data_IF_106707458047
#
_entry.id   IF_106707458047
#
_cell.length_a   1.000
_cell.length_b   1.000
_cell.length_c   1.000
_cell.angle_alpha   90.00
_cell.angle_beta   90.00
_cell.angle_gamma   90.00
#
_symmetry.space_group_name_H-M   'P 1'
#
loop_
_entity.id
_entity.type
_entity.pdbx_description
1 polymer ?
#
# COMPACT_ATOMS: atom_id res chain seq x y z
N UNK A 1 17.81 11.32 24.19
CA UNK A 1 17.98 10.11 23.62
C UNK A 1 17.80 10.13 22.52
N UNK A 2 18.52 9.10 21.80
CA UNK A 2 18.60 8.33 20.12
C UNK A 2 17.22 8.59 19.87
N UNK A 3 16.71 8.76 18.68
CA UNK A 3 15.36 9.09 18.48
C UNK A 3 15.51 7.55 17.07
N UNK A 4 14.23 7.03 17.47
CA UNK A 4 14.29 5.42 16.60
C UNK A 4 14.34 6.13 14.87
N UNK A 5 15.43 5.22 14.43
CA UNK A 5 15.25 5.34 13.25
C UNK A 5 15.26 4.28 12.07
N UNK A 6 14.55 4.56 10.81
CA UNK A 6 13.83 3.57 10.21
C UNK A 6 14.54 3.96 8.71
N UNK A 7 14.62 2.72 7.64
CA UNK A 7 14.65 2.79 6.68
C UNK A 7 13.57 2.33 5.49
N UNK A 8 13.43 3.01 4.66
CA UNK A 8 12.29 2.40 3.52
C UNK A 8 12.91 2.49 2.42
N UNK A 9 12.48 1.26 1.25
CA UNK A 9 12.49 1.34 -0.33
C UNK A 9 11.49 0.84 -0.31
N UNK A 10 10.68 1.62 -1.00
CA UNK A 10 9.16 1.24 -1.40
C UNK A 10 9.73 1.20 -3.01
N UNK A 11 10.99 1.63 -3.55
CA UNK A 11 10.82 1.18 -5.29
C UNK A 11 10.83 -0.27 -5.21
N UNK A 12 11.62 -0.98 -4.42
CA UNK A 12 12.05 -2.35 -4.61
C UNK A 12 10.60 -3.37 -4.69
N UNK A 13 9.63 -2.51 -4.06
CA UNK A 13 8.40 -3.52 -4.27
C UNK A 13 7.35 -3.74 -5.78
N UNK A 14 7.89 -2.63 -6.64
CA UNK A 14 7.88 -2.34 -7.67
C UNK A 14 8.66 -2.08 -9.36
N UNK A 15 10.01 -2.71 -8.74
CA UNK A 15 11.23 -2.82 -9.92
C UNK A 15 10.92 -4.45 -10.64
N UNK A 16 11.28 -3.88 -12.27
CA UNK A 16 10.98 -5.52 -12.94
C UNK A 16 11.80 -6.53 -12.58
N UNK A 17 12.75 -5.76 -11.60
CA UNK A 17 14.25 -7.14 -12.12
C UNK A 17 14.41 -7.54 -10.82
N UNK A 18 13.36 -7.43 -9.57
CA UNK A 18 13.46 -7.91 -8.07
C UNK A 18 12.83 -9.27 -8.50
N UNK A 19 13.83 -10.08 -8.08
CA UNK A 19 13.20 -11.50 -7.76
C UNK A 19 12.01 -11.20 -6.99
N UNK A 20 11.84 -12.78 -6.56
CA UNK A 20 10.60 -12.78 -5.29
C UNK A 20 10.89 -12.05 -4.13
N UNK A 21 10.21 -10.98 -4.05
CA UNK A 21 10.32 -10.27 -3.04
C UNK A 21 10.02 -10.85 -1.88
N UNK A 22 10.05 -10.70 -0.87
CA UNK A 22 9.04 -11.24 0.60
C UNK A 22 8.04 -9.86 1.08
N UNK A 23 6.95 -9.92 0.16
CA UNK A 23 5.93 -9.52 0.57
C UNK A 23 4.35 -9.97 0.04
N UNK A 24 3.13 -9.82 0.88
CA UNK A 24 1.71 -10.30 0.57
C UNK A 24 1.30 -9.24 -0.36
N UNK A 25 0.49 -9.57 -1.35
CA UNK A 25 -0.21 -8.85 -2.55
C UNK A 25 -1.49 -8.95 -1.85
N UNK A 26 -2.10 -7.61 -1.22
CA UNK A 26 -3.94 -7.71 -0.86
C UNK A 26 -4.03 -6.90 -2.51
N UNK A 27 -6.14 -7.56 -2.75
CA UNK A 27 -6.51 -7.03 -3.28
C UNK A 27 -7.82 -6.39 -2.78
N UNK A 28 -8.39 -5.40 -2.46
CA UNK A 28 -9.26 -5.18 -2.18
C UNK A 28 -10.51 -4.95 -3.23
N UNK A 29 -12.01 -4.82 -2.89
CA UNK A 29 -12.77 -4.53 -3.63
C UNK A 29 -12.77 -2.97 -4.35
N UNK A 30 -11.90 -2.62 -4.99
CA UNK A 30 -11.96 -1.25 -5.93
C UNK A 30 -11.74 -1.35 -7.38
N UNK A 31 -12.12 -0.57 -8.27
CA UNK A 31 -11.61 -0.61 -9.29
C UNK A 31 -9.93 -0.40 -9.36
N UNK A 32 -9.84 -1.11 -10.35
CA UNK A 32 -7.77 -1.64 -10.84
C UNK A 32 -7.45 -0.60 -11.80
N UNK A 33 -7.16 0.79 -12.14
CA UNK A 33 -6.55 1.65 -12.63
C UNK A 33 -5.65 1.19 -13.71
N UNK A 34 -4.29 0.46 -12.77
CA UNK A 34 -3.33 0.55 -13.38
C UNK A 34 -2.65 -0.82 -13.47
N UNK A 35 -3.17 -2.05 -14.90
CA UNK A 35 -2.69 -3.00 -14.69
C UNK A 35 -0.84 -3.05 -14.75
N UNK A 36 -0.01 -2.48 -15.42
CA UNK A 36 1.13 -2.54 -15.34
C UNK A 36 1.76 -2.49 -14.10
N UNK A 37 1.20 -1.82 -13.26
CA UNK A 37 2.03 -1.94 -11.84
C UNK A 37 1.25 -3.09 -10.77
N UNK A 38 0.02 -3.35 -11.42
CA UNK A 38 -0.96 -4.43 -10.76
C UNK A 38 0.05 -5.77 -10.93
N UNK A 39 0.52 -6.31 -12.34
CA UNK A 39 1.61 -7.20 -12.83
C UNK A 39 2.98 -7.12 -12.29
N UNK A 40 3.40 -5.96 -11.78
CA UNK A 40 4.29 -5.95 -11.25
C UNK A 40 5.11 -6.13 -9.86
N UNK A 41 3.83 -5.72 -8.93
CA UNK A 41 3.18 -6.28 -7.67
C UNK A 41 3.33 -7.67 -7.95
N UNK A 42 2.53 -8.64 -8.38
CA UNK A 42 1.45 -9.65 -8.69
C UNK A 42 2.44 -10.45 -8.96
N UNK A 43 4.24 -10.14 -9.76
CA UNK A 43 4.91 -10.73 -10.14
C UNK A 43 5.91 -10.56 -8.91
N UNK A 44 6.36 -10.39 -8.19
CA UNK A 44 7.15 -9.86 -7.58
C UNK A 44 6.50 -10.18 -5.73
N UNK A 45 5.30 -9.88 -5.86
CA UNK A 45 4.33 -11.05 -4.18
C UNK A 45 5.17 -12.33 -3.66
N UNK A 46 5.09 -12.35 -2.65
CA UNK A 46 5.19 -13.99 -2.14
C UNK A 46 4.02 -14.39 -2.12
N UNK A 47 2.86 -13.94 -1.72
CA UNK A 47 1.70 -13.97 -1.44
C UNK A 47 0.69 -13.34 -1.98
N UNK A 48 -0.16 -13.76 -2.43
CA UNK A 48 -1.42 -13.27 -3.59
C UNK A 48 -2.97 -13.47 -2.64
N UNK A 49 -3.18 -11.92 -1.72
CA UNK A 49 -5.07 -12.47 -1.05
C UNK A 49 -5.77 -11.56 -1.82
N UNK A 50 -7.44 -11.93 -1.91
CA UNK A 50 -7.96 -10.91 -2.03
C UNK A 50 -9.12 -10.64 -1.20
N UNK A 51 -9.30 -9.77 -1.27
CA UNK A 51 -9.95 -9.20 -0.04
C UNK A 51 -11.47 -9.42 -0.27
N UNK A 52 -12.43 -10.30 0.00
CA UNK A 52 -13.39 -10.91 -0.86
C UNK A 52 -14.01 -10.33 -2.21
N UNK A 53 -14.93 -9.31 -2.32
CA UNK A 53 -14.78 -8.59 -4.05
C UNK A 53 -13.46 -8.58 -4.40
N UNK A 54 -12.55 -7.97 -4.25
CA UNK A 54 -11.42 -7.87 -4.53
C UNK A 54 -10.88 -9.33 -5.77
N UNK A 55 -11.35 -10.36 -5.32
CA UNK A 55 -11.35 -11.58 -6.33
C UNK A 55 -11.93 -11.27 -7.83
N UNK A 56 -13.08 -10.33 -7.29
CA UNK A 56 -14.21 -10.19 -8.40
C UNK A 56 -13.41 -9.14 -9.42
N UNK A 57 -12.28 -8.25 -9.06
CA UNK A 57 -11.69 -7.15 -9.66
C UNK A 57 -10.49 -8.02 -10.25
N UNK A 58 -9.60 -8.83 -9.85
CA UNK A 58 -8.99 -9.91 -10.63
C UNK A 58 -9.23 -10.39 -11.58
N UNK A 59 -10.40 -10.96 -11.53
CA UNK A 59 -11.25 -12.12 -12.39
C UNK A 59 -11.48 -10.76 -13.63
N UNK A 60 -12.05 -9.81 -13.31
CA UNK A 60 -12.25 -9.06 -14.65
C UNK A 60 -11.13 -8.64 -15.25
N UNK A 61 -9.92 -7.93 -14.71
CA UNK A 61 -8.85 -8.10 -15.00
C UNK A 61 -8.02 -8.92 -16.28
N UNK A 62 -8.59 -10.44 -15.75
CA UNK A 62 -7.61 -11.72 -15.99
C UNK A 62 -8.11 -11.70 -17.25
N UNK A 63 -9.68 -11.38 -17.92
CA UNK A 63 -10.26 -11.52 -18.79
C UNK A 63 -9.57 -10.86 -20.07
N UNK A 64 -9.11 -9.74 -19.73
CA UNK A 64 -8.60 -8.71 -21.18
C UNK A 64 -7.10 -8.78 -21.21
N UNK A 65 -6.08 -9.22 -20.32
CA UNK A 65 -4.73 -8.76 -20.40
C UNK A 65 -3.90 -9.67 -19.93
N UNK A 66 -3.95 -10.88 -19.08
CA UNK A 66 -2.98 -11.89 -18.16
C UNK A 66 -3.96 -12.56 -17.29
N UNK A 67 -3.54 -13.80 -16.71
CA UNK A 67 -3.77 -14.58 -15.73
C UNK A 67 -3.52 -14.38 -14.38
N UNK A 68 -4.13 -13.76 -13.93
CA UNK A 68 -3.90 -13.65 -12.39
C UNK A 68 -4.39 -14.82 -11.60
N UNK A 69 -4.36 -15.91 -12.07
CA UNK A 69 -4.56 -17.33 -11.96
C UNK A 69 -4.31 -18.04 -10.19
N UNK A 70 -2.88 -17.67 -9.95
CA UNK A 70 -2.24 -18.07 -9.00
C UNK A 70 -2.70 -17.33 -7.71
N UNK A 71 -3.69 -16.82 -7.71
CA UNK A 71 -4.40 -16.55 -6.00
C UNK A 71 -4.06 -17.14 -5.12
N UNK A 72 -3.63 -16.90 -4.26
CA UNK A 72 -3.90 -18.19 -2.78
C UNK A 72 -4.49 -17.85 -1.98
N UNK A 73 -5.28 -16.71 -2.08
CA UNK A 73 -6.46 -17.11 -0.79
C UNK A 73 -7.69 -15.76 -1.45
N UNK A 74 -9.00 -16.23 -0.84
CA UNK A 74 -9.87 -15.30 -0.76
C UNK A 74 -10.76 -15.22 0.56
N UNK A 75 -10.30 -13.99 1.23
CA UNK A 75 -11.05 -13.71 2.48
C UNK A 75 -11.91 -12.71 2.39
N UNK A 76 -13.09 -13.17 3.52
CA UNK A 76 -14.24 -11.73 3.72
C UNK A 76 -15.58 -12.77 4.47
N UNK A 77 -16.72 -12.09 4.51
CA UNK A 77 -18.13 -12.54 4.79
C UNK A 77 -18.33 -13.23 3.31
N UNK A 78 -17.31 -12.63 2.37
CA UNK A 78 -18.09 -13.24 0.95
C UNK A 78 -19.14 -12.85 0.63
N UNK A 79 -19.92 -12.00 0.85
CA UNK A 79 -21.24 -11.24 0.43
C UNK A 79 -20.94 -10.45 -0.62
N UNK A 80 -20.38 -10.28 -1.25
CA UNK A 80 -19.76 -9.33 -2.63
C UNK A 80 -18.75 -10.55 -3.97
N UNK A 81 -18.39 -11.69 -3.55
CA UNK A 81 -17.68 -12.54 -3.92
C UNK A 81 -18.79 -13.36 -5.63
N UNK A 82 -18.58 -13.09 -6.67
CA UNK A 82 -19.24 -13.48 -7.46
C UNK A 82 -19.48 -15.13 -7.53
N UNK A 83 -20.34 -15.86 -7.65
CA UNK A 83 -20.64 -17.58 -7.75
C UNK A 83 -19.34 -17.99 -8.90
N UNK A 84 -19.24 -17.51 -9.93
CA UNK A 84 -18.65 -17.47 -11.03
C UNK A 84 -17.05 -17.65 -11.02
N UNK A 85 -17.00 -16.35 -10.29
CA UNK A 85 -15.77 -16.15 -9.73
C UNK A 85 -15.09 -17.41 -8.93
N UNK A 86 -15.62 -16.98 -7.66
CA UNK A 86 -15.18 -18.24 -7.11
C UNK A 86 -15.03 -19.49 -7.41
N UNK A 87 -15.78 -20.23 -8.22
CA UNK A 87 -15.69 -21.27 -9.06
C UNK A 87 -14.21 -21.70 -9.75
N UNK A 88 -14.17 -19.89 -11.03
CA UNK A 88 -12.99 -20.19 -11.33
C UNK A 88 -11.80 -19.95 -10.57
N UNK A 89 -11.61 -19.56 -9.79
CA UNK A 89 -10.38 -19.79 -8.52
C UNK A 89 -10.38 -21.37 -8.05
N UNK A 90 -11.48 -21.77 -7.29
CA UNK A 90 -11.28 -22.87 -7.43
C UNK A 90 -10.70 -24.32 -8.19
N UNK A 91 -11.50 -23.84 -9.16
CA UNK A 91 -10.49 -24.70 -10.02
C UNK A 91 -9.19 -24.84 -10.76
N UNK A 92 -8.62 -23.65 -10.69
CA UNK A 92 -7.18 -23.15 -10.79
C UNK A 92 -6.26 -24.77 -10.43
N UNK A 93 -5.05 -25.35 -10.91
CA UNK A 93 -4.30 -25.88 -11.20
C UNK A 93 -3.76 -26.31 -9.42
N UNK A 94 -3.42 -25.08 -8.97
CA UNK A 94 -3.43 -24.38 -7.34
C UNK A 94 -4.48 -23.30 -7.01
N UNK A 95 -5.46 -24.53 -6.61
CA UNK A 95 -6.84 -23.31 -5.58
C UNK A 95 -6.49 -22.57 -4.75
N UNK A 96 -7.50 -21.67 -5.35
CA UNK A 96 -7.31 -20.37 -3.59
C UNK A 96 -7.65 -21.33 -2.65
N UNK A 97 -7.68 -20.79 -0.95
CA UNK A 97 -8.38 -21.02 -0.35
C UNK A 97 -9.23 -19.66 -0.49
N UNK A 98 -10.37 -20.46 0.06
CA UNK A 98 -11.86 -19.43 0.16
C UNK A 98 -12.15 -19.85 1.49
N UNK A 99 -12.10 -18.43 2.08
CA UNK A 99 -11.97 -18.48 3.61
C UNK A 99 -13.71 -17.39 4.12
N UNK A 100 -14.11 -17.89 4.57
CA UNK A 100 -15.30 -17.30 4.99
C UNK A 100 -15.32 -17.20 6.43
N UNK A 101 -14.94 -15.98 7.13
CA UNK A 101 -14.87 -15.07 8.35
C UNK A 101 -16.23 -14.46 8.35
N UNK A 102 -17.02 -15.09 9.75
CA UNK A 102 -18.34 -14.19 10.13
C UNK A 102 -18.10 -13.46 10.93
N UNK A 103 -17.11 -12.52 11.22
CA UNK A 103 -16.94 -11.61 12.05
C UNK A 103 -17.46 -9.97 11.23
N UNK A 104 -18.48 -9.84 12.02
CA UNK A 104 -19.37 -8.80 11.34
C UNK A 104 -18.43 -7.29 11.51
N UNK A 105 -17.70 -7.32 12.73
CA UNK A 105 -16.90 -6.26 13.14
C UNK A 105 -15.50 -5.74 12.76
N UNK A 106 -14.96 -6.25 11.92
CA UNK A 106 -14.71 -5.99 11.08
C UNK A 106 -14.43 -6.02 9.57
N UNK A 107 -13.74 -4.54 8.86
CA UNK A 107 -13.69 -5.53 7.51
C UNK A 107 -13.07 -6.33 6.59
N UNK A 108 -13.15 -6.38 5.39
CA UNK A 108 -12.51 -7.56 4.56
C UNK A 108 -11.11 -7.29 4.50
N UNK A 109 -10.80 -5.42 4.31
CA UNK A 109 -9.28 -5.56 4.15
C UNK A 109 -8.87 -5.43 5.98
N UNK A 110 -9.79 -5.56 6.78
CA UNK A 110 -8.72 -5.87 7.98
C UNK A 110 -9.10 -7.36 8.50
N UNK A 111 -9.69 -8.22 8.18
CA UNK A 111 -9.90 -9.68 8.09
C UNK A 111 -9.00 -10.53 7.32
N UNK A 112 -8.53 -9.88 6.37
CA UNK A 112 -7.70 -10.04 4.81
C UNK A 112 -6.05 -9.74 5.74
N UNK A 113 -5.93 -8.99 6.67
CA UNK A 113 -4.58 -8.34 6.76
C UNK A 113 -4.01 -9.34 8.15
N UNK A 114 -5.38 -9.62 9.22
CA UNK A 114 -4.97 -10.86 10.10
C UNK A 114 -4.61 -11.88 9.90
N UNK A 115 -5.35 -12.29 8.41
CA UNK A 115 -5.31 -13.61 8.05
C UNK A 115 -3.47 -14.12 7.52
N UNK A 116 -3.35 -12.96 6.90
CA UNK A 116 -1.55 -12.73 6.38
C UNK A 116 -0.82 -13.35 7.70
N UNK A 117 -0.94 -11.85 8.28
CA UNK A 117 -0.30 -12.04 9.47
C UNK A 117 -0.26 -13.14 10.66
N UNK A 118 -1.40 -14.01 10.83
CA UNK A 118 -1.54 -15.35 11.30
C UNK A 118 -1.00 -16.30 10.38
N UNK A 119 -0.52 -16.28 9.04
CA UNK A 119 -0.54 -17.58 8.20
C UNK A 119 1.23 -17.31 7.31
N UNK A 120 1.30 -16.39 7.42
CA UNK A 120 3.11 -16.10 7.02
C UNK A 120 3.86 -15.43 8.62
N UNK A 121 5.01 -15.62 7.99
CA UNK A 121 6.16 -15.69 8.73
C UNK A 121 5.84 -14.06 9.22
N UNK A 122 6.46 -14.00 10.50
CA UNK A 122 6.27 -12.57 11.41
C UNK A 122 7.31 -11.89 10.76
N UNK A 123 6.63 -10.24 10.28
CA UNK A 123 7.83 -9.46 9.82
C UNK A 123 7.32 -9.46 7.76
N UNK A 124 6.33 -10.00 7.75
CA UNK A 124 6.42 -10.19 5.97
C UNK A 124 5.09 -8.88 5.53
N UNK A 125 5.99 -7.79 4.87
CA UNK A 125 5.21 -6.46 4.47
C UNK A 125 3.94 -6.90 3.70
N UNK A 126 2.88 -5.99 3.62
CA UNK A 126 1.74 -6.14 2.82
C UNK A 126 1.69 -5.13 1.90
N UNK A 127 1.53 -5.17 0.45
CA UNK A 127 1.09 -4.21 -0.36
C UNK A 127 -0.72 -4.38 -0.97
N UNK A 128 -1.41 -3.72 -0.37
CA UNK A 128 -3.00 -3.42 -0.49
C UNK A 128 -3.08 -2.50 -1.59
N UNK A 129 -3.66 -3.85 -2.90
CA UNK A 129 -4.06 -2.75 -3.76
C UNK A 129 -6.01 -2.21 -3.40
N UNK A 130 -5.80 -1.05 -3.54
CA UNK A 130 -7.58 -0.57 -3.27
C UNK A 130 -7.50 1.04 -3.02
N UNK A 131 -8.19 1.81 -4.17
CA UNK A 131 -8.48 3.35 -4.06
C UNK A 131 -8.61 3.98 -2.69
N UNK A 132 -8.45 5.51 -2.34
CA UNK A 132 -9.04 6.11 -1.58
C UNK A 132 -9.99 6.41 -2.84
N UNK A 133 -10.22 6.78 -3.85
CA UNK A 133 -11.04 7.52 -4.98
C UNK A 133 -12.57 6.43 -4.63
N UNK A 134 -13.66 7.61 -5.16
CA UNK A 134 -14.97 7.03 -4.77
C UNK A 134 -15.73 7.67 -3.92
N UNK A 135 -15.95 6.63 -2.53
CA UNK A 135 -16.64 6.85 -1.79
C UNK A 135 -15.86 7.67 -0.61
N UNK A 136 -16.27 8.70 -0.14
CA UNK A 136 -15.00 9.23 1.11
C UNK A 136 -15.29 8.31 2.39
N UNK A 137 -15.93 8.13 2.44
CA UNK A 137 -16.07 7.19 3.77
C UNK A 137 -15.20 5.86 3.66
N UNK A 138 -15.09 5.37 2.59
CA UNK A 138 -14.48 4.16 2.26
C UNK A 138 -13.15 4.42 2.35
N UNK A 139 -12.33 5.33 1.01
CA UNK A 139 -11.42 5.96 1.18
C UNK A 139 -10.80 6.58 2.69
N UNK A 140 -11.27 7.15 3.55
CA UNK A 140 -11.10 7.24 4.77
C UNK A 140 -10.81 5.98 6.26
N UNK A 141 -12.19 4.80 5.79
CA UNK A 141 -11.81 3.69 6.03
C UNK A 141 -10.60 2.77 5.59
N UNK A 142 -9.71 3.43 4.63
CA UNK A 142 -8.39 2.21 4.10
C UNK A 142 -7.47 3.08 4.98
N UNK A 143 -7.48 4.64 5.19
CA UNK A 143 -6.21 5.34 5.83
C UNK A 143 -6.47 4.90 7.47
N UNK A 144 -7.68 5.11 7.63
CA UNK A 144 -7.68 4.14 8.88
C UNK A 144 -7.56 2.79 9.53
N UNK A 145 -7.58 1.99 8.53
CA UNK A 145 -6.79 0.44 8.58
C UNK A 145 -5.42 0.53 8.82
N UNK A 146 -4.78 1.71 7.86
CA UNK A 146 -3.18 1.69 7.72
C UNK A 146 -2.40 1.90 9.44
N UNK A 147 -3.61 3.15 10.29
CA UNK A 147 -3.41 3.07 11.67
C UNK A 147 -3.93 2.00 12.54
N UNK A 148 -4.98 1.17 12.48
CA UNK A 148 -5.29 0.12 13.04
C UNK A 148 -4.47 -0.82 12.97
N UNK A 149 -3.94 -1.40 12.42
CA UNK A 149 -2.79 -2.61 11.46
C UNK A 149 -1.66 -2.38 11.67
N UNK A 150 -0.79 -0.91 11.59
CA UNK A 150 0.37 -1.14 11.81
C UNK A 150 0.60 -0.11 13.29
N UNK A 151 0.49 -0.65 14.45
CA UNK A 151 0.69 -0.70 15.46
C UNK A 151 1.34 -0.62 16.20
N UNK A 152 2.67 -1.57 16.01
CA UNK A 152 4.06 -1.38 16.32
C UNK A 152 4.92 -0.29 16.15
N UNK A 153 5.55 -0.06 16.68
CA UNK A 153 6.37 1.14 16.65
C UNK A 153 7.80 0.72 15.58
N UNK A 154 7.77 -0.19 15.64
CA UNK A 154 9.18 -0.82 15.43
C UNK A 154 9.01 -1.68 14.00
N UNK A 155 7.78 -1.61 13.57
CA UNK A 155 6.84 -2.66 12.65
C UNK A 155 7.87 -3.73 12.73
N UNK A 156 8.18 -4.96 13.65
CA UNK A 156 8.49 -5.88 13.54
C UNK A 156 7.74 -7.22 13.15
N UNK A 157 6.18 -6.78 12.97
CA UNK A 157 4.89 -7.48 12.27
C UNK A 157 5.17 -7.37 10.48
N UNK A 158 6.11 -6.33 10.05
CA UNK A 158 6.11 -5.77 9.12
C UNK A 158 5.18 -4.87 8.11
N UNK A 159 5.86 -4.01 7.30
CA UNK A 159 5.18 -2.88 7.10
C UNK A 159 3.88 -3.01 6.23
N UNK A 160 2.76 -2.17 5.95
CA UNK A 160 2.05 -1.69 5.46
C UNK A 160 2.08 -0.99 4.58
N UNK A 161 1.62 -1.25 3.08
CA UNK A 161 1.93 0.09 2.35
C UNK A 161 0.14 -0.36 1.90
N UNK A 162 -0.16 1.18 1.65
CA UNK A 162 -1.63 0.89 0.57
C UNK A 162 -1.58 1.67 -0.32
N UNK A 163 -1.52 0.89 -1.99
CA UNK A 163 -1.42 1.38 -3.15
C UNK A 163 -2.95 2.23 -4.16
N UNK A 164 -3.08 3.38 -4.25
CA UNK A 164 -4.48 3.80 -4.54
C UNK A 164 -4.33 4.78 -5.60
N UNK A 165 -5.11 4.86 -6.99
CA UNK A 165 -4.14 5.28 -8.01
C UNK A 165 -3.15 5.20 -8.61
N UNK A 166 -2.57 6.59 -8.17
CA UNK A 166 -1.05 6.42 -8.38
C UNK A 166 -0.68 6.85 -7.93
N UNK A 167 -0.70 6.42 -6.38
CA UNK A 167 0.23 6.85 -5.34
C UNK A 167 0.50 5.96 -4.21
N UNK A 168 1.59 5.53 -3.76
CA UNK A 168 1.92 4.55 -2.92
C UNK A 168 1.70 5.40 -1.29
N UNK A 169 1.05 4.96 -0.32
CA UNK A 169 0.74 5.48 1.17
C UNK A 169 1.18 4.83 1.72
N UNK A 170 2.13 4.71 2.75
CA UNK A 170 2.29 4.19 4.10
C UNK A 170 2.65 4.84 5.54
N UNK A 171 2.33 4.41 6.86
CA UNK A 171 2.40 5.33 7.88
C UNK A 171 3.92 5.32 8.34
N UNK A 172 4.39 6.55 8.69
CA UNK A 172 5.23 6.49 9.31
C UNK A 172 5.04 6.73 10.76
N UNK A 173 5.43 5.95 11.57
CA UNK A 173 5.67 5.77 13.60
C UNK A 173 6.48 7.29 13.98
N UNK A 174 6.06 7.86 14.97
CA UNK A 174 6.96 8.61 15.40
C UNK A 174 9.02 7.78 15.79
N UNK A 175 9.55 9.26 15.25
CA UNK A 175 11.04 9.31 14.95
C UNK A 175 11.28 9.52 13.61
N UNK A 176 12.76 9.28 13.00
CA UNK A 176 13.56 9.92 11.92
C UNK A 176 13.31 8.49 10.85
N UNK A 177 12.93 9.26 9.66
CA UNK A 177 12.92 7.81 8.79
C UNK A 177 13.49 8.50 7.05
N UNK A 178 14.61 7.40 6.65
CA UNK A 178 15.25 7.70 5.51
C UNK A 178 14.27 6.63 4.36
N UNK A 179 13.68 7.54 3.54
CA UNK A 179 12.99 7.13 2.17
C UNK A 179 13.55 7.41 1.21
N UNK A 180 13.80 6.08 0.62
CA UNK A 180 14.50 5.80 -0.64
C UNK A 180 13.72 6.08 -1.81
N UNK A 181 13.45 7.15 -2.91
CA UNK A 181 12.59 7.34 -3.29
C UNK A 181 13.27 7.31 -4.49
N UNK A 182 14.96 7.31 -5.08
CA UNK A 182 15.36 6.79 -6.30
C UNK A 182 16.64 5.99 -5.97
N UNK A 183 16.52 4.71 -6.73
CA UNK A 183 18.29 4.22 -6.67
C UNK A 183 19.02 4.36 -7.86
N UNK A 184 20.31 4.31 -7.92
CA UNK A 184 21.02 4.23 -8.92
C UNK A 184 20.89 3.11 -9.80
N UNK A 185 20.67 3.34 -11.23
CA UNK A 185 20.90 2.44 -12.49
C UNK A 185 19.59 1.31 -12.36
N UNK A 186 18.57 1.84 -11.96
CA UNK A 186 17.01 1.82 -12.05
C UNK A 186 15.97 2.82 -12.50
N UNK A 187 15.46 2.30 -13.05
CA UNK A 187 13.62 2.91 -13.50
C UNK A 187 13.46 3.58 -12.36
N UNK A 188 12.93 5.10 -12.59
CA UNK A 188 12.47 5.64 -11.87
C UNK A 188 10.88 5.67 -11.44
N UNK A 189 10.39 4.64 -10.97
CA UNK A 189 9.21 4.47 -10.07
C UNK A 189 8.16 5.81 -9.67
N UNK A 190 8.78 6.39 -8.85
CA UNK A 190 8.33 7.45 -8.41
C UNK A 190 7.75 8.85 -9.33
N UNK A 191 6.95 9.51 -9.25
CA UNK A 191 6.89 10.76 -9.98
C UNK A 191 7.24 11.81 -8.59
N UNK A 192 7.61 12.82 -8.71
CA UNK A 192 7.75 14.02 -7.91
C UNK A 192 6.53 14.54 -6.16
N UNK A 193 5.55 14.28 -6.76
CA UNK A 193 4.51 15.08 -5.80
C UNK A 193 4.56 13.61 -4.36
N UNK A 194 5.16 14.70 -3.42
CA UNK A 194 4.84 13.83 -1.91
C UNK A 194 3.87 14.66 -1.23
N UNK A 195 3.24 14.13 -0.16
CA UNK A 195 2.20 14.39 1.17
C UNK A 195 3.00 13.44 2.12
N UNK A 196 2.84 14.61 3.73
CA UNK A 196 2.96 14.40 4.88
C UNK A 196 1.56 14.55 5.93
N UNK A 197 0.68 14.08 6.42
CA UNK A 197 -0.53 13.63 6.59
C UNK A 197 -0.80 13.59 8.11
N UNK A 198 -0.55 14.24 8.86
CA UNK A 198 -0.74 13.59 10.25
C UNK A 198 -2.17 13.90 10.76
N UNK A 199 -3.11 12.71 10.43
CA UNK A 199 -4.41 11.93 10.75
C UNK A 199 -5.16 12.45 11.84
N UNK A 200 -4.20 11.31 12.82
CA UNK A 200 -4.59 11.02 13.64
C UNK A 200 -4.56 11.78 14.77
N UNK A 201 -3.30 12.70 14.65
CA UNK A 201 -3.33 13.84 15.97
C UNK A 201 -2.41 15.05 14.98
N UNK A 202 -2.39 16.18 16.02
CA UNK A 202 -1.17 16.90 15.64
C UNK A 202 0.19 16.93 15.25
N UNK A 203 1.30 16.84 14.38
CA UNK A 203 2.78 16.68 14.29
C UNK A 203 3.44 17.90 13.88
N UNK A 204 4.93 17.48 15.31
CA UNK A 204 5.67 18.76 14.43
C UNK A 204 6.96 17.58 13.78
N UNK A 205 6.75 18.18 12.09
CA UNK A 205 7.49 17.69 11.30
C UNK A 205 8.78 18.21 10.87
N UNK A 206 9.50 17.23 10.64
CA UNK A 206 11.04 18.06 10.26
C UNK A 206 11.46 17.21 8.69
N UNK A 207 11.58 18.10 7.84
CA UNK A 207 12.17 17.34 6.59
C UNK A 207 13.56 17.71 5.73
N UNK A 208 14.18 16.77 4.97
CA UNK A 208 14.91 16.93 3.99
C UNK A 208 14.77 16.15 2.84
N UNK A 209 15.47 17.14 1.82
CA UNK A 209 15.21 16.68 0.37
C UNK A 209 14.11 16.72 -0.30
N UNK A 210 13.46 17.40 0.24
CA UNK A 210 11.99 18.19 -0.61
C UNK A 210 12.39 19.38 -1.21
N UNK A 211 11.67 19.78 -2.01
CA UNK A 211 11.61 21.37 -2.55
C UNK A 211 11.12 22.35 -1.25
N UNK A 212 9.93 22.03 -0.62
CA UNK A 212 9.33 22.60 0.51
C UNK A 212 10.11 22.08 1.94
N UNK A 213 11.17 22.15 2.33
CA UNK A 213 12.03 21.57 2.91
C UNK A 213 11.45 22.26 4.57
N UNK A 214 10.96 21.74 5.95
CA UNK A 214 10.22 22.36 7.10
C UNK A 214 11.50 21.98 7.95
N UNK A 215 11.40 22.80 9.12
CA UNK A 215 12.07 22.19 10.98
C UNK A 215 11.04 22.57 11.68
N UNK A 216 11.00 21.53 12.61
CA UNK A 216 10.30 21.87 13.68
C UNK A 216 8.71 22.30 13.47
N UNK A 217 8.08 21.75 12.42
CA UNK A 217 6.82 22.63 11.64
C UNK A 217 5.25 21.87 12.26
N UNK A 218 5.10 22.20 13.10
CA UNK A 218 3.18 21.93 13.77
C UNK A 218 2.64 21.76 12.64
N UNK A 219 2.24 20.54 11.90
CA UNK A 219 1.49 20.20 10.68
C UNK A 219 0.23 19.45 11.39
N UNK A 220 -1.25 19.89 11.09
CA UNK A 220 -2.26 19.35 11.62
C UNK A 220 -3.50 19.08 10.67
N UNK A 221 -4.66 18.44 10.68
CA UNK A 221 -5.59 18.70 9.89
C UNK A 221 -6.64 20.08 10.41
N UNK A 222 -6.98 20.58 9.60
CA UNK A 222 -7.50 22.31 9.78
C UNK A 222 -6.46 22.93 10.11
N UNK A 223 -5.17 22.89 9.73
CA UNK A 223 -3.97 23.74 9.91
C UNK A 223 -3.28 24.02 8.53
N UNK A 224 -2.10 23.69 9.37
CA UNK A 224 -0.60 23.75 8.37
C UNK A 224 -0.64 21.85 8.18
N UNK A 225 -0.71 21.71 6.57
CA UNK A 225 -0.68 20.27 6.09
C UNK A 225 0.21 20.38 4.74
N UNK A 226 1.18 19.54 4.70
CA UNK A 226 2.18 19.07 3.48
C UNK A 226 1.06 18.72 2.42
N UNK A 227 1.03 19.04 1.70
CA UNK A 227 0.32 18.49 0.51
C UNK A 227 1.01 19.39 -0.89
N UNK A 228 1.32 18.40 -1.93
CA UNK A 228 1.64 18.67 -3.17
C UNK A 228 3.45 19.09 -2.91
N UNK A 229 3.97 18.59 -2.24
CA UNK A 229 5.52 18.66 -2.01
C UNK A 229 6.17 18.10 -2.69
N UNK A 230 7.15 18.55 -3.04
CA UNK A 230 8.20 17.78 -4.39
C UNK A 230 9.52 16.96 -3.95
N UNK A 231 9.56 15.75 -4.72
CA UNK A 231 10.67 15.05 -3.73
C UNK A 231 12.55 16.25 -4.99
N UNK A 232 13.05 16.65 -5.07
CA UNK A 232 13.92 17.96 -5.68
C UNK A 232 14.30 16.23 -7.07
N UNK A 233 14.95 16.80 -7.91
CA UNK A 233 15.11 16.36 -9.11
C UNK A 233 16.65 15.43 -8.77
N UNK A 234 17.60 15.81 -7.78
CA UNK A 234 18.76 15.10 -7.16
C UNK A 234 18.70 14.22 -6.10
N UNK A 235 17.48 14.49 -5.50
CA UNK A 235 17.20 13.81 -3.79
C UNK A 235 16.71 12.17 -4.54
N UNK A 236 17.87 11.51 -3.45
CA UNK A 236 17.67 9.76 -3.72
C UNK A 236 17.47 9.76 -2.61
N UNK A 237 17.00 9.69 -1.05
CA UNK A 237 16.21 9.68 -0.01
C UNK A 237 15.74 11.29 1.08
N UNK A 238 14.54 11.21 0.78
CA UNK A 238 14.19 11.87 1.91
C UNK A 238 14.46 11.59 3.07
N UNK A 239 14.67 12.47 3.85
CA UNK A 239 14.69 12.05 5.35
C UNK A 239 12.95 12.97 6.02
N UNK A 240 12.25 12.34 7.06
CA UNK A 240 11.54 13.13 7.58
C UNK A 240 11.62 12.62 8.96
N UNK A 241 11.23 13.40 10.15
CA UNK A 241 11.31 13.28 11.31
C UNK A 241 10.08 13.91 11.97
N UNK A 242 9.45 13.05 12.56
CA UNK A 242 8.24 13.09 13.10
C UNK A 242 7.81 13.27 14.62
N UNK A 243 7.17 13.95 15.48
CA UNK A 243 6.73 13.66 16.68
C UNK A 243 5.90 12.41 17.14
N UNK A 244 5.19 12.38 16.00
CA UNK A 244 3.51 11.26 15.71
C UNK A 244 3.42 10.88 14.61
N UNK A 245 2.17 9.64 15.19
CA UNK A 245 2.28 9.02 13.22
C UNK A 245 1.55 9.66 12.58
N UNK A 246 2.21 9.86 11.44
CA UNK A 246 2.21 10.60 10.09
C UNK A 246 1.96 9.43 8.79
N UNK A 247 0.72 9.72 7.98
CA UNK A 247 0.79 9.07 6.20
C UNK A 247 1.78 9.97 5.57
N UNK A 248 3.01 9.00 5.25
CA UNK A 248 3.79 9.85 3.92
C UNK A 248 2.99 8.84 2.63
N UNK A 249 2.56 9.79 1.33
CA UNK A 249 2.15 9.29 0.10
C UNK A 249 2.81 9.87 -0.82
N UNK A 250 3.29 9.33 -1.35
CA UNK A 250 4.31 9.38 -2.92
C UNK A 250 3.21 8.86 -4.40
N UNK A 251 3.71 9.82 -5.54
CA UNK A 251 3.11 9.73 -6.50
C UNK A 251 3.93 8.29 -6.88
N UNK A 252 3.64 7.85 -7.70
CA UNK A 252 4.23 7.13 -8.95
C UNK A 252 4.10 7.92 -10.11
N UNK A 253 5.19 7.34 -11.08
CA UNK A 253 5.10 8.14 -12.60
C UNK A 253 3.88 7.03 -13.27
N UNK A 254 3.19 8.35 -13.93
CA UNK A 254 2.07 6.95 -14.93
C UNK A 254 3.28 6.40 -16.14
N UNK A 255 2.70 5.68 -16.29
CA UNK A 255 3.04 4.01 -17.03
C UNK A 255 2.86 4.90 -18.78
N UNK A 256 3.74 4.97 -19.74
CA UNK A 256 3.42 5.43 -20.99
C UNK A 256 2.23 4.65 -21.11
N UNK A 257 1.39 5.18 -22.13
CA UNK A 257 -0.34 4.55 -22.78
C UNK A 257 -1.13 4.36 -21.60
N UNK A 258 -1.30 4.60 -20.27
CA UNK A 258 -2.33 4.66 -19.54
C UNK A 258 -2.63 5.95 -19.07
N UNK A 259 -4.05 6.57 -20.10
CA UNK A 259 -4.78 7.35 -19.75
C UNK A 259 -4.98 7.75 -18.39
N UNK A 260 -4.79 8.94 -17.48
CA UNK A 260 -5.41 9.70 -16.03
C UNK A 260 -6.88 10.12 -16.63
N UNK A 261 -7.20 8.97 -16.26
CA UNK A 261 -9.17 9.23 -16.26
C UNK A 261 -9.44 9.63 -14.66
#
# INVERSE_FOLDING_TARGET
MSTAQFEWHPAKLLEDNAGLQDFALLVLNQPLKNGAILRRLWKNSSVRVAADGGANRLHQLSSFQGKFSNLQAIIGDLDSLCSSVRDFYSSQPTPAQVIHDTDQESSDFGKAITWIRKTQPSALDIVALGGIGGRVDQGLSQLHHLYLYQTDPAYANGRIYLLSGSSLTFLLKSGTHMIHVKEDGEDEVFGKHVGIIPLQEPSRVTTKGLEWDVTDWESKIGGKLSTSNHVLPHTKCVEVHTTKDVLFTVALRPVEGEEEA
#
